data_IF_518914014748
#
_entry.id   IF_518914014748
#
_cell.length_a   1.000
_cell.length_b   1.000
_cell.length_c   1.000
_cell.angle_alpha   90.00
_cell.angle_beta   90.00
_cell.angle_gamma   90.00
#
_symmetry.space_group_name_H-M   'P 1'
#
loop_
_entity.id
_entity.type
_entity.pdbx_description
1 polymer ?
#
# COMPACT_ATOMS: atom_id res chain seq x y z
N UNK A 1 -0.11 -2.87 11.30
CA UNK A 1 -0.54 -3.32 9.63
C UNK A 1 0.12 -4.30 8.91
N UNK A 2 -1.17 -5.24 8.55
CA UNK A 2 -0.65 -6.51 7.92
C UNK A 2 -1.03 -6.48 6.16
N UNK A 3 -0.67 -7.70 6.17
CA UNK A 3 -1.26 -7.84 4.09
C UNK A 3 -2.45 -7.83 4.02
N UNK A 4 -3.39 -8.39 4.80
CA UNK A 4 -4.76 -7.99 4.64
C UNK A 4 -5.63 -6.72 4.89
N UNK A 5 -4.72 -5.47 5.93
CA UNK A 5 -5.14 -4.31 5.76
C UNK A 5 -4.69 -3.37 4.34
N UNK A 6 -3.68 -3.71 3.22
CA UNK A 6 -2.93 -3.46 2.69
C UNK A 6 -4.17 -3.52 1.39
N UNK A 7 -5.04 -2.88 0.89
CA UNK A 7 -5.54 -2.98 -0.27
C UNK A 7 -5.36 -2.16 -1.70
N UNK A 8 -5.58 -2.92 -2.91
CA UNK A 8 -5.65 -1.92 -4.36
C UNK A 8 -6.38 -1.30 -4.00
N UNK A 9 -7.25 -0.07 -3.15
CA UNK A 9 -8.42 0.24 -3.14
C UNK A 9 -8.14 1.99 -2.90
N UNK A 10 -6.31 1.63 -2.22
CA UNK A 10 -6.50 3.14 -1.42
C UNK A 10 -4.88 3.45 -1.74
N UNK A 11 -4.28 4.15 -1.96
CA UNK A 11 -2.74 4.82 -2.23
C UNK A 11 -2.58 5.08 -0.89
N UNK A 12 -3.25 5.22 0.55
CA UNK A 12 -2.45 5.53 1.58
C UNK A 12 -3.15 4.94 2.87
N UNK A 13 -2.39 4.24 3.64
CA UNK A 13 -2.63 3.60 4.88
C UNK A 13 -2.26 4.70 6.42
N UNK A 14 -3.04 4.44 7.43
CA UNK A 14 -3.01 4.89 8.76
C UNK A 14 -3.07 4.10 9.95
N UNK A 15 -4.07 3.40 9.65
CA UNK A 15 -4.37 1.92 10.23
C UNK A 15 -5.02 0.94 9.74
N UNK A 16 -4.60 -0.08 10.54
CA UNK A 16 -5.00 -1.79 10.29
C UNK A 16 -6.66 -1.44 10.66
N UNK A 17 -6.67 -3.05 10.65
CA UNK A 17 -7.85 -3.63 11.54
C UNK A 17 -7.36 -4.01 12.82
N UNK A 18 -6.07 -4.17 13.30
CA UNK A 18 -5.31 -4.69 14.54
C UNK A 18 -4.59 -3.56 14.88
N UNK A 19 -4.44 -2.75 16.19
CA UNK A 19 -3.49 -2.13 16.15
C UNK A 19 -2.88 -2.43 17.76
N UNK A 20 -1.35 -1.72 17.31
CA UNK A 20 -0.91 -2.51 18.60
C UNK A 20 -1.18 -0.86 19.80
N UNK A 21 -0.84 -1.29 20.88
CA UNK A 21 -0.87 0.10 22.16
C UNK A 21 0.40 0.77 21.64
N UNK A 22 0.80 2.32 22.35
CA UNK A 22 1.78 3.06 22.36
C UNK A 22 3.13 2.60 22.95
N UNK A 23 2.68 1.16 24.41
CA UNK A 23 3.77 0.78 24.65
C UNK A 23 4.49 -0.02 23.58
N UNK A 24 3.73 -1.19 22.62
CA UNK A 24 4.21 -1.81 21.59
C UNK A 24 4.78 -1.37 20.93
N UNK A 25 4.54 0.30 20.07
CA UNK A 25 5.40 0.46 19.22
C UNK A 25 6.28 0.82 19.89
N UNK A 26 6.99 1.31 20.89
CA UNK A 26 7.83 1.42 21.31
C UNK A 26 9.24 0.61 21.19
N UNK A 27 8.61 -0.85 21.56
CA UNK A 27 9.08 -2.16 21.66
C UNK A 27 9.28 -2.83 20.33
N UNK A 28 8.65 -1.69 18.96
CA UNK A 28 8.78 -3.00 17.55
C UNK A 28 9.49 -1.32 16.84
N UNK A 29 10.17 -2.08 15.68
CA UNK A 29 10.49 -1.25 14.77
C UNK A 29 9.50 -0.50 14.13
N UNK A 30 9.48 1.26 14.22
CA UNK A 30 8.61 1.67 14.03
C UNK A 30 8.75 1.99 11.80
N UNK A 31 8.01 2.05 11.10
CA UNK A 31 8.18 2.36 9.91
C UNK A 31 7.71 4.31 10.12
N UNK A 32 8.76 5.23 9.38
CA UNK A 32 8.49 6.17 9.18
C UNK A 32 6.77 6.60 8.04
N UNK A 33 6.12 7.42 8.67
CA UNK A 33 5.45 8.42 7.65
C UNK A 33 6.36 8.43 6.33
N UNK A 34 5.42 8.64 4.91
CA UNK A 34 5.78 8.36 4.16
C UNK A 34 6.39 6.89 3.67
N UNK A 35 6.89 5.80 4.09
CA UNK A 35 7.44 5.01 3.52
C UNK A 35 6.21 4.35 2.77
N UNK A 36 7.16 3.64 1.63
CA UNK A 36 6.16 2.65 1.23
C UNK A 36 6.16 1.24 1.50
N UNK A 37 5.17 0.63 1.51
CA UNK A 37 4.68 -1.06 2.37
C UNK A 37 4.39 -1.43 1.12
N UNK A 38 5.52 -2.48 0.86
CA UNK A 38 5.12 -3.58 -0.03
C UNK A 38 4.86 -5.16 0.82
N UNK A 39 4.01 -5.27 0.38
CA UNK A 39 3.45 -6.93 0.54
C UNK A 39 4.90 -8.32 -0.09
N UNK A 40 5.50 -9.18 0.47
CA UNK A 40 6.57 -9.59 -0.29
C UNK A 40 6.27 -11.06 -0.21
N UNK A 41 5.16 -12.04 0.37
CA UNK A 41 5.01 -13.30 0.95
C UNK A 41 3.85 -13.61 -0.20
N UNK A 42 3.77 -14.90 -0.85
CA UNK A 42 2.58 -15.62 -1.00
C UNK A 42 1.93 -14.65 -2.25
N UNK A 43 0.62 -15.49 -2.11
CA UNK A 43 -0.34 -14.64 -3.24
C UNK A 43 -0.87 -13.21 -2.57
N UNK A 44 -0.22 -12.56 -1.81
CA UNK A 44 -0.05 -10.68 -1.36
C UNK A 44 1.09 -10.29 -1.99
N UNK A 45 1.93 -10.79 -2.53
CA UNK A 45 3.48 -9.89 -3.27
C UNK A 45 2.59 -9.25 -4.49
N UNK A 46 3.16 -7.88 -3.78
CA UNK A 46 2.92 -6.74 -5.02
C UNK A 46 1.67 -5.73 -4.62
N UNK A 47 1.33 -6.60 -3.05
CA UNK A 47 0.34 -4.88 -2.82
C UNK A 47 1.14 -4.38 -1.99
N UNK A 48 0.46 -2.25 -2.48
CA UNK A 48 1.53 -1.36 -1.96
C UNK A 48 0.87 -0.57 -1.41
N UNK A 49 1.05 0.27 -0.05
CA UNK A 49 0.59 1.79 0.28
C UNK A 49 1.58 2.33 1.05
N UNK A 50 1.10 3.59 1.08
CA UNK A 50 2.12 5.05 1.39
C UNK A 50 1.74 4.93 2.93
N UNK A 51 3.01 4.94 3.67
CA UNK A 51 2.33 5.29 5.80
C UNK A 51 1.97 6.41 5.66
N UNK A 52 0.86 6.98 6.21
CA UNK A 52 0.30 8.41 6.19
C UNK A 52 0.90 8.82 7.48
N UNK A 53 1.21 7.77 8.31
CA UNK A 53 1.62 8.19 10.21
C UNK A 53 3.03 7.45 10.08
N UNK A 54 3.82 7.70 10.96
CA UNK A 54 4.18 6.71 12.16
C UNK A 54 3.39 5.42 12.24
N UNK A 55 3.96 3.70 12.27
CA UNK A 55 3.20 2.93 12.25
C UNK A 55 4.27 1.42 12.48
N UNK A 56 4.02 0.28 12.78
CA UNK A 56 4.36 -1.00 12.39
C UNK A 56 3.63 -1.69 12.10
N UNK A 57 4.64 -2.87 11.48
CA UNK A 57 4.60 -3.66 10.25
C UNK A 57 4.52 -4.98 10.73
N UNK A 58 3.73 -5.89 9.58
CA UNK A 58 3.74 -7.64 9.46
C UNK A 58 5.13 -8.12 9.22
N UNK A 59 5.37 -8.83 9.63
CA UNK A 59 7.17 -9.48 8.65
C UNK A 59 6.52 -10.14 7.54
N UNK A 60 5.34 -10.46 7.14
CA UNK A 60 5.16 -10.09 5.88
C UNK A 60 5.65 -9.00 4.67
N UNK A 61 5.72 -7.88 4.98
CA UNK A 61 6.24 -6.76 4.73
C UNK A 61 7.43 -5.57 4.92
N UNK A 62 7.65 -5.54 3.85
CA UNK A 62 8.68 -4.64 3.47
C UNK A 62 8.77 -3.48 3.59
N UNK A 63 8.95 -2.74 4.47
CA UNK A 63 9.53 -0.92 4.72
C UNK A 63 10.52 -0.47 3.26
N UNK A 64 9.78 0.19 2.20
CA UNK A 64 11.03 1.14 1.50
C UNK A 64 10.73 2.36 1.77
N UNK A 65 12.22 3.04 2.55
CA UNK A 65 12.17 4.40 3.02
C UNK A 65 12.88 4.89 1.76
N UNK A 66 12.16 6.13 1.16
CA UNK A 66 12.12 6.73 -0.34
C UNK A 66 13.60 7.99 0.03
N UNK A 67 14.23 7.89 -0.62
CA UNK A 67 15.48 9.40 -0.29
C UNK A 67 14.52 10.19 -1.07
N UNK A 68 15.61 11.90 -1.30
CA UNK A 68 15.13 12.78 -1.67
C UNK A 68 14.38 12.62 -3.14
N UNK A 69 15.25 11.53 -3.63
CA UNK A 69 15.64 11.39 -4.92
C UNK A 69 14.34 10.72 -5.45
N UNK A 70 13.16 9.89 -5.11
CA UNK A 70 12.35 9.42 -5.56
C UNK A 70 11.03 9.58 -4.84
N UNK A 71 10.32 10.24 -5.28
CA UNK A 71 8.58 9.85 -4.69
C UNK A 71 8.01 8.83 -4.23
N UNK A 72 7.64 8.67 -2.96
CA UNK A 72 6.62 7.29 -2.70
C UNK A 72 5.55 6.79 -3.64
N UNK A 73 4.84 8.13 -4.50
CA UNK A 73 3.85 7.52 -4.96
C UNK A 73 4.23 6.84 -6.46
N UNK A 74 5.41 7.68 -6.85
CA UNK A 74 6.45 7.36 -8.23
C UNK A 74 6.61 5.61 -7.98
N UNK A 75 7.51 5.71 -7.06
CA UNK A 75 7.62 3.84 -6.16
C UNK A 75 6.54 3.25 -6.30
N UNK A 76 5.19 3.74 -6.03
CA UNK A 76 4.51 2.37 -5.83
C UNK A 76 4.01 2.18 -7.35
N UNK A 77 4.03 3.23 -8.36
CA UNK A 77 3.67 3.27 -9.62
C UNK A 77 4.33 2.41 -10.37
N UNK A 78 5.62 2.87 -10.20
CA UNK A 78 6.84 1.74 -10.91
C UNK A 78 6.85 0.24 -9.87
N UNK A 79 6.63 0.00 -9.00
CA UNK A 79 6.34 -1.52 -8.66
C UNK A 79 5.22 -2.15 -9.16
N UNK A 80 4.01 -1.25 -9.51
CA UNK A 80 3.46 -1.98 -10.03
C UNK A 80 3.16 -2.09 -11.22
N UNK A 81 3.82 -1.15 -12.04
CA UNK A 81 3.80 -1.87 -13.47
C UNK A 81 5.18 -2.70 -13.55
N UNK A 82 6.14 -2.73 -12.78
CA UNK A 82 7.34 -3.87 -12.99
C UNK A 82 6.98 -5.13 -11.70
N UNK A 83 5.82 -5.30 -11.51
CA UNK A 83 5.39 -6.72 -10.89
C UNK A 83 5.98 -7.86 -10.87
N UNK A 84 5.10 -8.07 -12.39
CA UNK A 84 5.96 -9.27 -13.25
C UNK A 84 7.56 -9.60 -12.95
N UNK A 85 8.03 -8.56 -12.97
CA UNK A 85 9.81 -8.63 -12.81
C UNK A 85 10.21 -8.90 -11.66
N UNK A 86 9.37 -8.44 -10.73
CA UNK A 86 9.64 -8.39 -9.56
C UNK A 86 9.54 -9.78 -8.56
N UNK A 87 8.35 -10.44 -9.64
CA UNK A 87 7.96 -11.34 -8.96
C UNK A 87 9.07 -12.65 -9.27
N UNK A 88 9.74 -12.55 -10.83
CA UNK A 88 11.09 -12.97 -11.09
C UNK A 88 12.14 -13.51 -10.25
N UNK A 89 12.32 -12.47 -9.31
CA UNK A 89 13.27 -12.70 -8.42
C UNK A 89 12.45 -13.48 -6.42
N UNK A 90 11.92 -14.02 -6.66
CA UNK A 90 10.99 -14.54 -5.67
C UNK A 90 11.90 -16.64 -6.30
N UNK A 91 12.34 -17.05 -4.48
CA UNK A 91 13.24 -18.01 -4.79
C UNK A 91 12.00 -19.11 -5.23
N UNK A 92 12.85 -20.02 -5.53
CA UNK A 92 11.78 -21.49 -5.99
C UNK A 92 11.25 -22.52 -4.24
N UNK A 93 9.95 -21.91 -3.42
CA UNK A 93 9.83 -22.20 -2.67
C UNK A 93 8.15 -22.68 -3.20
N UNK A 94 7.79 -23.64 -2.18
CA UNK A 94 6.24 -23.73 -2.37
C UNK A 94 5.25 -22.48 -1.84
N UNK A 95 5.92 -21.22 -1.05
CA UNK A 95 5.04 -20.60 -1.08
C UNK A 95 6.15 -19.24 -1.51
N UNK A 96 5.80 -18.51 -2.56
CA UNK A 96 7.04 -17.24 -2.99
C UNK A 96 7.47 -16.37 -2.28
N UNK A 97 8.54 -15.61 -2.02
CA UNK A 97 8.75 -14.83 -0.54
C UNK A 97 10.18 -14.02 -1.70
N UNK A 98 9.79 -12.91 -1.81
CA UNK A 98 10.99 -11.93 -1.85
C UNK A 98 11.78 -11.06 -0.50
N UNK A 99 12.79 -11.53 -0.20
CA UNK A 99 13.39 -11.27 1.00
C UNK A 99 13.95 -9.70 1.04
N UNK A 100 14.58 -9.00 1.63
CA UNK A 100 15.12 -7.82 1.90
C UNK A 100 16.10 -7.27 0.87
N UNK A 101 17.21 -8.52 1.38
CA UNK A 101 18.73 -8.05 0.49
C UNK A 101 17.97 -8.25 -1.29
N UNK A 102 17.07 -9.18 -1.76
CA UNK A 102 16.85 -9.26 -2.97
C UNK A 102 16.31 -7.95 -3.37
N UNK A 103 14.89 -7.89 -2.73
CA UNK A 103 14.30 -6.53 -2.88
C UNK A 103 15.32 -5.13 -3.21
N UNK A 104 16.50 -5.00 -2.07
CA UNK A 104 17.08 -3.95 -1.92
C UNK A 104 18.28 -3.87 -2.98
N UNK A 105 18.23 -5.06 -3.93
CA UNK A 105 19.34 -5.62 -5.55
C UNK A 105 18.19 -4.79 -6.59
N UNK A 106 17.25 -4.61 -6.73
CA UNK A 106 16.35 -4.26 -7.80
C UNK A 106 16.51 -2.66 -8.37
N UNK A 107 17.09 -2.81 -9.42
CA UNK A 107 17.49 -1.59 -9.56
C UNK A 107 15.89 -0.60 -10.30
N UNK A 108 15.85 0.44 -9.93
CA UNK A 108 14.93 1.25 -10.39
C UNK A 108 15.10 2.49 -10.94
N UNK A 109 14.69 2.58 -12.41
CA UNK A 109 14.57 3.62 -13.13
C UNK A 109 14.30 5.02 -12.91
N UNK A 110 14.83 5.88 -12.18
CA UNK A 110 14.61 7.20 -11.55
C UNK A 110 14.44 8.21 -12.45
N UNK A 111 13.93 8.62 -12.78
CA UNK A 111 13.43 9.82 -13.78
C UNK A 111 13.96 11.28 -12.73
N UNK A 112 13.79 12.61 -13.37
CA UNK A 112 13.98 13.64 -12.89
C UNK A 112 13.05 13.87 -12.20
N UNK A 113 12.49 14.63 -10.67
CA UNK A 113 12.05 14.84 -9.95
C UNK A 113 10.52 15.94 -10.69
N UNK A 114 10.89 16.49 -11.87
CA UNK A 114 9.67 17.07 -12.39
C UNK A 114 9.12 16.04 -12.73
N UNK A 115 8.97 15.08 -13.64
CA UNK A 115 8.91 14.22 -14.53
C UNK A 115 7.83 13.36 -13.22
N UNK A 116 9.18 12.90 -12.07
CA UNK A 116 8.05 12.07 -11.22
C UNK A 116 6.67 12.98 -11.01
N UNK A 117 6.79 14.43 -10.49
CA UNK A 117 5.64 15.01 -10.07
C UNK A 117 4.77 15.19 -10.81
N UNK A 118 5.03 15.36 -12.62
CA UNK A 118 3.57 14.76 -13.22
C UNK A 118 3.18 13.59 -13.04
N UNK A 119 3.43 12.49 -13.22
CA UNK A 119 3.05 10.94 -13.31
C UNK A 119 2.06 11.31 -11.69
N UNK A 120 2.55 11.76 -10.40
CA UNK A 120 1.88 11.93 -8.98
C UNK A 120 0.98 12.64 -9.45
N UNK A 121 1.37 13.78 -9.70
CA UNK A 121 -0.06 14.92 -9.85
C UNK A 121 -1.27 13.91 -10.64
N UNK A 122 -1.46 13.13 -11.36
CA UNK A 122 -2.30 12.19 -12.54
C UNK A 122 -2.80 11.20 -11.30
N UNK A 123 -2.08 10.28 -10.23
CA UNK A 123 -1.97 9.22 -9.79
C UNK A 123 -3.13 9.88 -8.66
N UNK A 124 -2.23 11.29 -7.87
CA UNK A 124 -3.05 11.92 -6.81
C UNK A 124 -4.91 12.07 -7.11
N UNK A 125 -4.84 12.60 -8.28
CA UNK A 125 -6.30 12.77 -8.82
C UNK A 125 -6.62 11.60 -8.90
N UNK A 126 -6.50 10.49 -9.19
CA UNK A 126 -7.25 9.25 -9.75
C UNK A 126 -7.64 8.51 -8.28
N UNK A 127 -6.58 8.61 -7.25
CA UNK A 127 -6.83 8.40 -5.85
C UNK A 127 -7.97 8.95 -4.75
N UNK A 128 -7.73 9.96 -5.49
CA UNK A 128 -9.10 10.91 -5.20
C UNK A 128 -10.17 10.94 -5.49
N UNK A 129 -10.50 10.60 -6.76
CA UNK A 129 -11.59 10.23 -7.49
C UNK A 129 -12.33 8.87 -7.53
N UNK A 130 -11.11 7.78 -7.31
CA UNK A 130 -11.82 6.52 -6.30
C UNK A 130 -12.31 6.94 -5.05
N UNK A 131 -11.30 7.33 -4.18
CA UNK A 131 -11.96 7.43 -2.77
C UNK A 131 -13.30 8.35 -2.76
N UNK A 132 -14.14 8.96 -4.01
CA UNK A 132 -15.30 10.01 -3.44
C UNK A 132 -16.10 8.52 -4.12
N UNK A 133 -15.50 8.30 -4.92
CA UNK A 133 -16.75 6.61 -5.53
C UNK A 133 -17.30 5.86 -4.60
N UNK A 134 -15.90 5.36 -3.99
CA UNK A 134 -16.71 4.60 -2.78
C UNK A 134 -17.25 4.88 -1.54
N UNK A 135 -17.26 6.10 -1.51
CA UNK A 135 -18.07 6.78 -0.09
C UNK A 135 -19.42 6.76 -0.90
N UNK A 136 -19.56 7.21 -1.91
CA UNK A 136 -21.13 7.31 -3.07
C UNK A 136 -21.76 5.74 -2.66
N UNK A 137 -20.71 4.97 -3.16
CA UNK A 137 -21.19 3.65 -3.20
C UNK A 137 -21.74 2.95 -1.82
N UNK A 138 -20.90 3.08 -0.79
CA UNK A 138 -21.49 3.06 0.57
C UNK A 138 -22.82 4.29 0.87
N UNK A 139 -23.27 5.11 0.80
CA UNK A 139 -23.76 5.60 0.73
C UNK A 139 -25.24 5.09 -0.27
N UNK A 140 -24.89 4.80 -0.82
CA UNK A 140 -26.36 4.30 -1.86
C UNK A 140 -26.57 2.76 -1.49
N UNK A 141 -25.73 2.17 -0.98
CA UNK A 141 -26.16 0.59 0.19
C UNK A 141 -26.91 0.81 1.09
N UNK A 142 -26.27 2.15 1.91
CA UNK A 142 -26.99 2.27 3.28
C UNK A 142 -28.03 2.87 3.16
N UNK A 143 -28.65 3.53 1.93
CA UNK A 143 -29.92 4.00 1.76
C UNK A 143 -30.79 3.42 1.14
N UNK A 144 -30.24 1.90 0.20
CA UNK A 144 -31.19 0.91 -0.37
C UNK A 144 -31.85 0.33 0.65
N UNK A 145 -30.65 -0.51 2.36
CA UNK A 145 -30.86 -1.29 3.03
C UNK A 145 -31.81 -0.25 3.60
N UNK A 146 -31.97 1.04 4.36
CA UNK A 146 -33.05 1.75 4.94
C UNK A 146 -34.24 2.03 4.30
N UNK A 147 -34.53 1.70 2.76
CA UNK A 147 -35.51 1.59 2.41
C UNK A 147 -36.07 0.23 2.07
N UNK A 148 -35.23 -0.84 2.07
CA UNK A 148 -36.23 -2.36 1.58
C UNK A 148 -36.44 -2.83 3.29
N UNK A 149 -35.70 -2.26 4.17
CA UNK A 149 -36.12 -2.68 5.60
C UNK A 149 -37.69 -2.12 6.55
N UNK A 150 -37.91 -0.74 5.50
CA UNK A 150 -38.96 0.04 6.14
C UNK A 150 -40.41 -1.18 5.54
N UNK A 151 -40.60 -1.46 4.44
CA UNK A 151 -41.74 -2.22 3.89
C UNK A 151 -41.58 -3.84 4.21
N UNK A 152 -41.45 -4.37 5.39
CA UNK A 152 -41.51 -5.65 6.31
C UNK A 152 -42.49 -5.95 7.67
N UNK A 153 -43.06 -5.09 7.53
CA UNK A 153 -43.99 -5.04 8.66
C UNK A 153 -45.42 -4.55 7.88
#
# INVERSE_FOLDING_TARGET
ITPGDISSDSLYINSGERNITHKGLEKTPSVPKGSVLLTCIGSTIGKAAIASCDLSTNQQINSLICSEKILPEYLIVWIQNNLEVIKKYTGIQAVPIINKSTLANIDVDVPFLEEQLKLVMVVREMDSLRHKLKKKGVILTNLTKSLFVQDSD
#
